data_IF_160853215670
#
_entry.id   IF_160853215670
#
_cell.length_a   1.000
_cell.length_b   1.000
_cell.length_c   1.000
_cell.angle_alpha   90.00
_cell.angle_beta   90.00
_cell.angle_gamma   90.00
#
_symmetry.space_group_name_H-M   'P 1'
#
loop_
_entity.id
_entity.type
_entity.pdbx_description
1 polymer ?
#
# COMPACT_ATOMS: atom_id res chain seq x y z
N UNK A 1 34.89 103.28 39.06
CA UNK A 1 36.38 102.91 39.20
C UNK A 1 36.72 101.83 40.33
N UNK A 2 37.19 100.72 40.36
CA UNK A 2 37.90 99.88 41.30
C UNK A 2 36.49 99.42 42.53
N UNK A 3 36.73 97.99 42.32
CA UNK A 3 36.81 97.51 43.46
C UNK A 3 38.25 97.68 43.90
N UNK A 4 38.44 96.88 45.10
CA UNK A 4 38.11 95.99 46.54
C UNK A 4 38.33 96.18 47.55
N UNK A 5 38.37 95.58 48.54
CA UNK A 5 38.08 93.86 48.82
C UNK A 5 37.69 93.86 51.03
N UNK A 6 37.50 92.70 50.93
CA UNK A 6 37.77 91.83 52.24
C UNK A 6 37.16 91.45 53.43
N UNK A 7 37.18 90.42 54.11
CA UNK A 7 36.93 90.81 55.70
C UNK A 7 36.17 90.03 56.44
N UNK A 8 37.03 88.95 57.17
CA UNK A 8 35.92 88.20 57.91
C UNK A 8 35.47 88.74 59.27
N UNK A 9 34.53 88.21 60.26
CA UNK A 9 34.19 88.41 61.32
C UNK A 9 32.71 87.73 62.00
N UNK A 10 32.08 86.28 62.25
CA UNK A 10 31.58 86.15 63.28
C UNK A 10 31.83 86.69 64.59
N UNK A 11 31.23 87.07 66.16
CA UNK A 11 30.63 85.61 66.52
C UNK A 11 29.23 85.38 67.06
N UNK A 12 28.75 84.53 67.97
CA UNK A 12 27.77 84.30 68.41
C UNK A 12 26.37 84.35 68.72
N UNK A 13 25.52 83.09 69.25
CA UNK A 13 25.97 82.50 70.22
C UNK A 13 24.22 82.29 70.41
N UNK A 14 24.09 81.04 70.94
CA UNK A 14 22.48 80.84 71.32
C UNK A 14 20.77 80.93 70.90
N UNK A 15 19.83 80.48 71.06
CA UNK A 15 19.55 79.28 71.41
C UNK A 15 18.50 78.54 70.89
N UNK A 16 18.62 77.35 70.80
CA UNK A 16 17.18 76.47 70.49
C UNK A 16 16.21 76.30 71.29
N UNK A 17 14.97 75.03 70.56
CA UNK A 17 14.37 74.74 69.68
C UNK A 17 12.84 74.78 69.85
N UNK A 18 11.65 74.93 68.71
CA UNK A 18 10.67 74.16 69.07
C UNK A 18 9.99 73.64 67.73
N UNK A 19 9.51 72.08 67.29
CA UNK A 19 8.91 72.09 66.83
C UNK A 19 9.00 71.17 65.32
N UNK A 20 9.29 70.11 64.75
CA UNK A 20 9.01 68.88 64.21
C UNK A 20 8.30 69.64 62.91
N UNK A 21 8.51 69.14 61.98
CA UNK A 21 7.95 68.59 60.55
C UNK A 21 8.01 67.00 60.67
N UNK A 22 6.14 66.42 60.63
CA UNK A 22 6.39 64.51 61.03
C UNK A 22 6.89 64.46 59.62
N UNK A 23 6.93 62.74 59.50
CA UNK A 23 7.34 61.83 58.53
C UNK A 23 6.75 61.68 57.35
N UNK A 24 7.81 61.34 56.04
CA UNK A 24 7.48 61.40 54.82
C UNK A 24 6.62 60.17 55.27
N UNK A 25 5.67 60.65 54.15
CA UNK A 25 4.42 59.88 53.88
C UNK A 25 4.96 58.68 53.33
N UNK A 26 5.00 57.29 53.47
CA UNK A 26 4.92 56.36 53.00
C UNK A 26 3.94 56.10 51.61
N UNK A 27 4.18 55.44 50.87
CA UNK A 27 3.21 55.42 49.44
C UNK A 27 2.77 54.14 49.93
N UNK A 28 1.24 54.77 49.62
CA UNK A 28 -0.19 53.77 50.23
C UNK A 28 0.28 52.27 49.94
N UNK A 29 -0.53 51.30 50.49
CA UNK A 29 -0.48 49.87 50.39
C UNK A 29 -1.42 49.65 49.53
N UNK A 30 -1.98 50.55 48.61
CA UNK A 30 -3.24 50.41 47.43
C UNK A 30 -2.83 50.05 46.09
N UNK A 31 -1.28 50.59 45.78
CA UNK A 31 -0.49 50.38 44.58
C UNK A 31 0.14 49.16 44.35
N UNK A 32 0.40 48.21 45.44
CA UNK A 32 0.98 46.91 45.44
C UNK A 32 -0.23 45.85 44.92
N UNK A 33 -1.23 46.43 44.74
CA UNK A 33 -2.16 45.36 44.10
C UNK A 33 -2.59 45.35 43.13
N UNK A 34 -1.88 45.63 42.13
CA UNK A 34 -2.05 45.44 40.86
C UNK A 34 -1.12 45.22 39.75
N UNK A 35 -0.25 44.49 40.44
CA UNK A 35 1.05 43.97 39.70
C UNK A 35 1.38 42.72 40.00
N UNK A 36 0.06 41.57 40.39
CA UNK A 36 0.45 40.24 40.22
C UNK A 36 -0.99 39.73 39.78
N UNK A 37 -1.05 39.96 38.19
CA UNK A 37 -1.66 38.87 37.45
C UNK A 37 -0.29 38.26 36.19
N UNK A 38 0.63 38.07 37.19
CA UNK A 38 1.12 37.44 35.93
C UNK A 38 0.88 36.15 35.14
N UNK A 39 0.83 36.36 33.72
CA UNK A 39 0.65 35.47 32.78
C UNK A 39 1.42 34.29 33.07
N UNK A 40 0.63 33.03 33.91
CA UNK A 40 1.59 32.07 33.43
C UNK A 40 0.96 31.34 32.17
N UNK A 41 1.94 32.01 31.34
CA UNK A 41 1.73 30.79 29.97
C UNK A 41 2.42 29.86 29.97
N UNK A 42 1.06 29.42 30.23
CA UNK A 42 0.95 27.47 30.32
C UNK A 42 1.92 27.16 28.65
N UNK A 43 3.25 26.92 29.46
CA UNK A 43 3.90 26.12 28.51
C UNK A 43 3.55 24.91 28.20
N UNK A 44 2.62 24.03 28.80
CA UNK A 44 1.78 22.93 28.57
C UNK A 44 1.06 23.34 27.26
N UNK A 45 0.24 23.88 26.84
CA UNK A 45 -0.44 23.82 25.71
C UNK A 45 0.24 23.90 24.51
N UNK A 46 1.73 23.99 24.18
CA UNK A 46 2.23 23.92 23.24
C UNK A 46 2.80 22.02 23.10
N UNK A 47 3.06 21.50 24.14
CA UNK A 47 3.52 20.27 24.37
C UNK A 47 1.95 19.28 24.34
N UNK A 48 0.84 19.68 24.46
CA UNK A 48 -0.58 19.47 24.33
C UNK A 48 -1.37 19.28 22.88
N UNK A 49 -0.80 20.49 21.89
CA UNK A 49 -1.15 20.96 20.92
C UNK A 49 0.01 19.61 20.28
N UNK A 50 1.23 19.74 20.26
CA UNK A 50 2.40 18.42 19.65
C UNK A 50 1.62 17.13 19.84
N UNK A 51 1.30 16.60 21.23
CA UNK A 51 0.59 15.52 21.47
C UNK A 51 -0.60 15.63 20.55
N UNK A 52 -1.60 16.79 20.70
CA UNK A 52 -2.79 16.35 19.82
C UNK A 52 -2.87 15.77 18.44
N UNK A 53 -1.57 17.26 17.85
CA UNK A 53 -1.52 16.44 16.34
C UNK A 53 -0.66 15.42 15.81
N UNK A 54 0.46 14.68 16.73
CA UNK A 54 0.64 13.58 16.75
C UNK A 54 -0.22 12.81 16.80
N UNK A 55 -1.29 12.19 17.57
CA UNK A 55 -2.40 11.32 17.98
C UNK A 55 -3.35 11.78 16.86
N UNK A 56 -3.53 12.85 15.76
CA UNK A 56 -4.20 12.77 14.81
C UNK A 56 -3.53 12.43 13.66
N UNK A 57 -1.92 12.64 12.91
CA UNK A 57 -1.23 12.05 12.38
C UNK A 57 -1.78 10.75 12.79
N UNK A 58 -1.50 10.19 13.73
CA UNK A 58 -1.44 8.47 14.36
C UNK A 58 -2.41 8.42 13.59
N UNK A 59 -3.68 8.87 13.89
CA UNK A 59 -5.03 8.11 13.66
C UNK A 59 -5.36 8.49 12.09
N UNK A 60 -4.74 9.08 11.33
CA UNK A 60 -5.15 9.65 9.75
C UNK A 60 -4.07 8.30 9.30
N UNK A 61 -2.90 8.07 9.74
CA UNK A 61 -1.98 6.87 9.52
C UNK A 61 -2.69 5.57 9.83
N UNK A 62 -3.56 5.48 10.94
CA UNK A 62 -4.39 3.94 11.34
C UNK A 62 -5.46 4.20 10.46
N UNK A 63 -6.59 5.07 9.60
CA UNK A 63 -7.52 4.99 8.64
C UNK A 63 -6.98 5.29 7.21
N UNK A 64 -5.45 5.33 7.35
CA UNK A 64 -5.34 5.47 5.53
C UNK A 64 -4.81 3.53 5.75
N UNK A 65 -4.15 2.79 6.84
CA UNK A 65 -3.63 1.69 6.77
C UNK A 65 -4.84 0.76 6.58
N UNK A 66 -5.91 1.11 7.59
CA UNK A 66 -7.18 0.12 7.40
C UNK A 66 -8.07 0.24 5.94
N UNK A 67 -7.60 1.44 5.61
CA UNK A 67 -9.08 1.78 3.52
C UNK A 67 -7.77 1.29 2.67
N UNK A 68 -6.79 1.48 3.14
CA UNK A 68 -5.30 0.81 1.87
C UNK A 68 -5.54 -0.75 2.28
N UNK A 69 -5.71 -1.25 3.22
CA UNK A 69 -6.31 -2.93 3.85
C UNK A 69 -7.57 -3.78 3.25
N UNK A 70 -8.68 -2.54 3.27
CA UNK A 70 -9.63 -2.70 3.05
C UNK A 70 -9.82 -2.55 1.46
N UNK A 71 -9.44 -1.48 0.43
CA UNK A 71 -9.06 -1.29 -0.35
C UNK A 71 -8.29 -2.98 -0.99
N UNK A 72 -7.09 -3.23 -0.71
CA UNK A 72 -6.52 -4.54 -1.22
C UNK A 72 -7.26 -5.81 -1.06
N UNK A 73 -7.98 -6.20 -0.10
CA UNK A 73 -9.00 -6.70 0.29
C UNK A 73 -10.35 -6.81 -0.68
N UNK A 74 -11.13 -5.88 -1.11
CA UNK A 74 -11.79 -5.36 -1.96
C UNK A 74 -11.46 -5.45 -3.33
N UNK A 75 -10.23 -5.22 -3.41
CA UNK A 75 -9.55 -5.80 -5.37
C UNK A 75 -9.43 -7.19 -5.65
N UNK A 76 -8.80 -7.91 -4.39
CA UNK A 76 -8.83 -9.22 -4.05
C UNK A 76 -9.71 -10.34 -4.28
N UNK A 77 -10.96 -9.53 -3.74
CA UNK A 77 -12.36 -10.55 -4.11
C UNK A 77 -13.04 -10.56 -5.35
N UNK A 78 -12.28 -9.39 -6.36
CA UNK A 78 -12.74 -9.00 -7.80
C UNK A 78 -12.15 -10.02 -8.69
N UNK A 79 -10.90 -10.59 -7.92
CA UNK A 79 -10.30 -11.81 -8.60
C UNK A 79 -11.20 -13.21 -9.41
N UNK A 80 -11.71 -13.03 -10.28
CA UNK A 80 -12.50 -14.83 -10.72
C UNK A 80 -11.28 -16.15 -10.18
N UNK A 81 -12.78 -16.47 -9.51
CA UNK A 81 -12.45 -17.52 -8.82
C UNK A 81 -12.51 -18.76 -9.84
N UNK A 82 -11.26 -19.84 -10.37
CA UNK A 82 -12.14 -20.85 -11.67
C UNK A 82 -11.89 -22.18 -10.36
N UNK A 83 -13.14 -22.65 -10.33
CA UNK A 83 -13.32 -24.28 -9.63
C UNK A 83 -12.17 -25.35 -9.74
N UNK A 84 -11.50 -25.76 -9.85
CA UNK A 84 -10.52 -27.23 -10.09
C UNK A 84 -10.47 -28.08 -9.35
N UNK A 85 -11.32 -29.42 -9.13
CA UNK A 85 -11.41 -30.05 -8.49
C UNK A 85 -10.02 -31.02 -7.96
N UNK A 86 -9.37 -31.28 -8.71
CA UNK A 86 -8.26 -32.16 -8.94
C UNK A 86 -6.79 -31.48 -8.74
N UNK A 87 -6.91 -30.52 -8.11
CA UNK A 87 -5.65 -29.75 -7.53
C UNK A 87 -5.11 -30.44 -6.29
N UNK A 88 -3.88 -30.85 -6.71
CA UNK A 88 -2.91 -31.08 -5.19
C UNK A 88 -2.60 -30.27 -4.01
N UNK A 89 -2.76 -30.51 -2.93
CA UNK A 89 -2.77 -29.97 -1.83
C UNK A 89 -1.61 -29.53 -1.37
N UNK A 90 -1.12 -28.28 -1.64
CA UNK A 90 0.17 -27.76 -1.32
C UNK A 90 0.61 -27.54 0.42
N UNK A 91 1.51 -28.20 0.84
CA UNK A 91 1.36 -27.66 2.65
C UNK A 91 2.28 -26.43 2.63
N UNK A 92 1.94 -25.52 3.59
CA UNK A 92 2.60 -24.34 3.54
C UNK A 92 3.91 -24.33 3.22
N UNK A 93 4.34 -23.35 2.74
CA UNK A 93 6.40 -23.72 2.68
C UNK A 93 7.13 -24.52 2.08
N UNK A 94 5.98 -25.77 1.62
CA UNK A 94 6.56 -26.45 0.47
C UNK A 94 6.66 -26.25 -0.80
N UNK A 95 7.57 -26.68 -1.69
CA UNK A 95 7.51 -26.60 -3.04
C UNK A 95 6.25 -27.10 -3.53
N UNK A 96 5.37 -26.16 -4.65
CA UNK A 96 4.70 -26.18 -5.27
C UNK A 96 4.84 -25.58 -6.52
N UNK A 97 3.53 -26.08 -7.85
CA UNK A 97 3.60 -26.00 -9.09
C UNK A 97 2.40 -25.67 -9.44
N UNK A 98 2.21 -24.57 -9.97
CA UNK A 98 1.22 -23.24 -10.34
C UNK A 98 1.00 -23.42 -11.93
N UNK A 99 -0.26 -24.41 -12.81
CA UNK A 99 -0.37 -23.89 -14.02
C UNK A 99 -0.70 -23.01 -14.33
N UNK A 100 0.09 -22.07 -15.04
CA UNK A 100 -0.54 -20.81 -15.75
C UNK A 100 -1.17 -20.89 -17.14
N UNK A 101 -2.24 -20.81 -17.51
CA UNK A 101 -3.22 -20.90 -18.76
C UNK A 101 -3.32 -19.37 -19.12
N UNK A 102 -2.83 -18.88 -20.21
CA UNK A 102 -3.17 -18.20 -21.18
C UNK A 102 -4.50 -18.30 -22.11
N UNK A 103 -5.47 -17.43 -21.44
CA UNK A 103 -6.61 -17.42 -22.79
C UNK A 103 -6.83 -16.95 -24.01
N UNK A 104 -6.89 -16.91 -25.25
CA UNK A 104 -7.46 -16.29 -25.98
C UNK A 104 -8.95 -16.08 -26.06
N UNK A 105 -9.98 -15.82 -24.50
CA UNK A 105 -10.88 -15.48 -24.58
C UNK A 105 -11.26 -14.46 -24.93
N UNK A 106 -11.54 -13.09 -25.38
CA UNK A 106 -11.98 -12.13 -26.18
C UNK A 106 -13.36 -11.64 -25.39
N UNK A 107 -13.56 -12.53 -24.74
CA UNK A 107 -15.11 -12.19 -23.59
C UNK A 107 -14.72 -10.95 -22.87
N UNK A 108 -15.40 -10.14 -23.13
CA UNK A 108 -14.91 -8.68 -22.12
C UNK A 108 -14.44 -7.49 -22.58
N UNK A 109 -13.98 -8.10 -23.55
CA UNK A 109 -13.38 -6.50 -25.05
C UNK A 109 -14.69 -5.47 -24.88
N UNK A 110 -14.59 -4.06 -25.25
CA UNK A 110 -15.62 -3.36 -25.93
C UNK A 110 -14.91 -3.39 -27.16
N UNK A 111 -16.31 -3.49 -27.65
CA UNK A 111 -16.63 -3.01 -29.33
C UNK A 111 -15.86 -2.24 -29.99
N UNK A 112 -15.43 -1.68 -29.35
CA UNK A 112 -13.39 -0.44 -29.48
C UNK A 112 -12.27 -1.53 -30.03
N UNK A 113 -11.94 -1.65 -28.96
CA UNK A 113 -11.17 -2.99 -29.42
C UNK A 113 -11.16 -4.09 -29.85
N UNK A 114 -12.36 -4.73 -30.01
CA UNK A 114 -12.57 -5.42 -31.31
C UNK A 114 -12.22 -5.33 -32.61
N UNK A 115 -11.87 -3.80 -32.20
CA UNK A 115 -11.73 -3.64 -34.09
C UNK A 115 -9.90 -3.51 -34.50
N UNK A 116 -9.40 -3.66 -33.84
CA UNK A 116 -8.34 -3.80 -33.69
C UNK A 116 -7.67 -5.28 -33.69
N UNK A 117 -8.02 -6.11 -33.82
CA UNK A 117 -7.97 -7.56 -33.25
C UNK A 117 -8.71 -8.54 -33.78
N UNK A 118 -9.84 -8.07 -35.05
CA UNK A 118 -10.49 -8.64 -35.67
C UNK A 118 -11.58 -9.81 -35.43
N UNK A 119 -12.38 -9.60 -36.34
CA UNK A 119 -14.04 -10.17 -36.07
C UNK A 119 -14.31 -10.77 -34.54
N UNK A 120 -15.46 -10.03 -33.74
CA UNK A 120 -15.94 -11.16 -32.95
C UNK A 120 -16.74 -12.53 -33.08
N UNK A 121 -16.98 -12.39 -34.37
CA UNK A 121 -18.23 -13.00 -34.57
C UNK A 121 -17.86 -14.81 -34.84
N UNK A 122 -16.87 -15.59 -34.17
CA UNK A 122 -16.66 -16.83 -34.29
C UNK A 122 -16.10 -17.67 -33.84
N UNK A 123 -15.53 -17.57 -32.52
CA UNK A 123 -14.97 -17.82 -31.24
C UNK A 123 -15.55 -18.17 -30.11
N UNK A 124 -16.79 -18.87 -29.54
CA UNK A 124 -17.41 -19.84 -28.79
C UNK A 124 -16.38 -21.27 -28.53
N UNK A 125 -15.17 -20.71 -28.03
CA UNK A 125 -14.04 -21.93 -27.60
C UNK A 125 -12.98 -21.43 -27.01
N UNK A 126 -12.95 -21.66 -25.72
CA UNK A 126 -11.81 -21.14 -24.72
C UNK A 126 -10.90 -21.95 -25.35
N UNK A 127 -9.89 -21.23 -26.21
CA UNK A 127 -8.70 -21.94 -26.15
C UNK A 127 -7.31 -21.46 -25.40
N UNK A 128 -6.85 -22.49 -25.44
CA UNK A 128 -5.46 -21.88 -24.24
C UNK A 128 -4.21 -21.61 -25.17
N UNK A 129 -3.64 -20.63 -25.61
CA UNK A 129 -2.53 -20.56 -26.22
C UNK A 129 -1.62 -20.79 -25.28
N UNK A 130 -1.66 -20.44 -24.53
CA UNK A 130 -0.39 -20.50 -23.67
C UNK A 130 -0.49 -21.27 -22.29
N UNK A 131 0.37 -22.70 -22.09
CA UNK A 131 0.19 -23.65 -21.06
C UNK A 131 1.71 -23.46 -20.05
N UNK A 132 1.92 -23.25 -19.08
CA UNK A 132 3.14 -23.10 -18.48
C UNK A 132 2.74 -23.37 -17.02
N UNK A 133 3.91 -24.13 -16.95
CA UNK A 133 4.05 -24.27 -15.45
C UNK A 133 5.02 -23.66 -14.61
N UNK A 134 4.70 -23.19 -13.79
CA UNK A 134 5.55 -22.51 -12.80
C UNK A 134 5.67 -23.65 -11.34
N UNK A 135 7.24 -23.47 -10.76
CA UNK A 135 7.70 -24.30 -9.99
C UNK A 135 8.15 -23.59 -9.06
N UNK A 136 8.11 -23.66 -7.84
CA UNK A 136 8.02 -22.06 -6.49
C UNK A 136 8.41 -23.19 -5.75
N UNK A 137 9.65 -22.72 -4.86
CA UNK A 137 10.54 -23.37 -3.68
C UNK A 137 10.50 -22.19 -2.84
N UNK A 138 9.89 -22.09 -2.05
CA UNK A 138 9.59 -21.17 -1.29
C UNK A 138 10.67 -20.61 -0.50
N UNK A 139 11.64 -22.36 0.17
CA UNK A 139 12.59 -22.15 1.03
C UNK A 139 14.04 -21.70 0.43
N UNK A 140 14.27 -21.35 -0.74
CA UNK A 140 15.18 -20.81 -2.01
C UNK A 140 15.17 -19.37 -2.38
N UNK A 141 13.41 -19.04 -2.46
CA UNK A 141 13.00 -17.99 -3.43
C UNK A 141 13.01 -18.10 -4.66
N UNK A 142 13.07 -19.11 -4.97
CA UNK A 142 13.51 -19.81 -6.74
C UNK A 142 12.13 -20.42 -7.48
N UNK A 143 12.27 -19.82 -8.45
CA UNK A 143 11.09 -20.29 -9.44
C UNK A 143 11.74 -20.64 -10.43
N UNK A 144 10.99 -21.86 -11.15
CA UNK A 144 11.29 -22.52 -12.22
C UNK A 144 10.21 -22.54 -13.70
N UNK A 145 10.08 -22.35 -14.53
CA UNK A 145 9.14 -22.00 -15.64
C UNK A 145 9.37 -23.17 -17.06
N UNK A 146 8.42 -24.06 -16.75
CA UNK A 146 8.35 -25.03 -17.91
C UNK A 146 7.25 -24.92 -18.83
N UNK A 147 7.63 -24.26 -20.04
CA UNK A 147 6.56 -24.18 -21.40
C UNK A 147 6.29 -25.69 -22.04
N UNK A 148 4.90 -25.40 -22.20
CA UNK A 148 4.32 -27.06 -22.62
C UNK A 148 4.15 -26.47 -24.15
N UNK A 149 4.63 -26.73 -25.11
CA UNK A 149 4.17 -26.10 -26.39
C UNK A 149 2.51 -26.43 -26.96
N UNK A 150 1.81 -25.61 -27.30
CA UNK A 150 0.28 -25.17 -27.15
C UNK A 150 0.10 -27.14 -28.07
N UNK A 151 0.77 -27.55 -29.32
CA UNK A 151 0.59 -28.83 -29.87
C UNK A 151 1.38 -29.85 -29.53
N UNK A 152 1.56 -30.16 -28.30
CA UNK A 152 1.95 -31.33 -27.70
C UNK A 152 0.76 -32.03 -27.90
N UNK A 153 1.57 -33.54 -28.52
CA UNK A 153 0.33 -34.23 -28.55
C UNK A 153 0.57 -34.88 -26.93
N UNK A 154 -0.41 -35.65 -26.30
CA UNK A 154 -1.52 -36.15 -25.50
C UNK A 154 -2.43 -37.22 -25.11
N UNK A 155 -2.38 -37.64 -24.19
CA UNK A 155 -3.68 -38.90 -24.04
C UNK A 155 -4.48 -38.09 -22.80
N UNK A 156 -5.66 -37.82 -23.16
CA UNK A 156 -6.43 -36.90 -22.76
C UNK A 156 -7.01 -37.55 -21.26
N UNK A 157 -6.84 -36.85 -20.59
CA UNK A 157 -7.25 -37.71 -19.01
C UNK A 157 -8.61 -37.01 -18.31
N UNK A 158 -9.12 -37.61 -17.29
CA UNK A 158 -10.29 -36.96 -16.61
C UNK A 158 -11.42 -37.53 -17.05
N UNK A 159 -12.60 -36.93 -16.52
CA UNK A 159 -13.82 -37.28 -16.47
C UNK A 159 -14.76 -36.88 -18.08
N UNK A 160 -14.40 -36.09 -18.97
CA UNK A 160 -14.89 -36.26 -20.56
C UNK A 160 -15.23 -36.94 -21.40
N UNK A 161 -16.10 -36.32 -22.18
CA UNK A 161 -16.19 -36.98 -23.80
C UNK A 161 -14.65 -37.62 -24.46
N UNK A 162 -13.67 -36.75 -24.17
CA UNK A 162 -12.71 -36.41 -24.88
C UNK A 162 -11.50 -37.49 -23.81
N UNK A 163 -11.85 -37.91 -23.00
CA UNK A 163 -11.10 -39.13 -22.11
C UNK A 163 -10.65 -40.25 -22.64
N UNK A 164 -9.16 -40.33 -22.77
CA UNK A 164 -8.72 -41.68 -23.56
C UNK A 164 -7.91 -41.46 -24.80
N UNK A 165 -8.61 -40.07 -25.34
CA UNK A 165 -8.31 -39.48 -26.67
C UNK A 165 -6.72 -39.20 -26.71
N UNK A 166 -6.39 -39.36 -28.18
CA UNK A 166 -4.96 -39.20 -28.32
C UNK A 166 -5.50 -37.60 -29.28
N UNK A 167 -4.60 -36.72 -28.11
CA UNK A 167 -5.35 -35.28 -28.95
C UNK A 167 -3.77 -34.05 -28.82
N UNK A 168 -4.43 -33.01 -29.26
CA UNK A 168 -3.45 -31.72 -28.94
C UNK A 168 -3.62 -31.12 -27.77
N UNK A 169 -2.78 -30.90 -26.51
CA UNK A 169 -3.24 -30.27 -25.28
C UNK A 169 -3.48 -28.93 -25.31
N UNK A 170 -3.73 -28.63 -25.97
CA UNK A 170 -4.32 -26.73 -25.86
C UNK A 170 -6.19 -27.26 -26.27
N UNK A 171 -6.75 -28.57 -26.75
CA UNK A 171 -7.98 -29.16 -27.32
C UNK A 171 -8.95 -29.72 -25.80
N UNK A 172 -7.68 -29.77 -24.64
CA UNK A 172 -8.66 -30.14 -23.41
C UNK A 172 -8.66 -29.29 -22.07
N UNK A 173 -7.84 -27.61 -22.76
CA UNK A 173 -8.50 -26.68 -22.20
C UNK A 173 -10.13 -26.15 -23.23
N UNK A 174 -10.76 -27.13 -23.93
CA UNK A 174 -11.78 -26.25 -24.16
C UNK A 174 -13.16 -27.38 -23.46
N UNK A 175 -12.82 -28.25 -22.76
CA UNK A 175 -13.58 -28.56 -21.35
C UNK A 175 -13.47 -27.88 -20.07
N UNK A 176 -12.49 -27.28 -20.09
CA UNK A 176 -12.20 -26.30 -18.69
C UNK A 176 -10.85 -26.47 -18.30
N UNK A 177 -10.49 -26.27 -17.42
CA UNK A 177 -8.79 -26.12 -16.75
C UNK A 177 -8.53 -27.53 -15.57
N UNK A 178 -9.68 -28.15 -15.65
CA UNK A 178 -9.70 -29.13 -14.76
C UNK A 178 -9.15 -30.43 -15.44
N UNK A 179 -9.70 -30.34 -16.86
CA UNK A 179 -8.78 -31.05 -17.73
C UNK A 179 -7.60 -31.28 -18.05
N UNK A 180 -7.74 -30.27 -17.99
CA UNK A 180 -6.13 -30.09 -18.69
C UNK A 180 -5.21 -29.97 -17.46
N UNK A 181 -5.81 -29.82 -16.11
CA UNK A 181 -4.79 -30.63 -14.99
C UNK A 181 -4.55 -32.12 -14.37
N UNK A 182 -5.73 -32.80 -15.05
CA UNK A 182 -5.52 -33.81 -14.45
C UNK A 182 -4.85 -34.64 -15.86
N UNK A 183 -5.15 -34.26 -17.41
CA UNK A 183 -4.48 -34.25 -18.34
C UNK A 183 -2.82 -34.12 -17.88
N UNK A 184 -2.20 -32.91 -17.72
CA UNK A 184 -0.74 -32.84 -17.51
C UNK A 184 0.10 -33.59 -16.18
N UNK A 185 -0.85 -34.21 -15.30
CA UNK A 185 -1.13 -35.40 -14.36
C UNK A 185 -0.77 -36.44 -14.80
N UNK A 186 -1.35 -36.70 -15.37
CA UNK A 186 -1.43 -38.32 -15.93
C UNK A 186 -0.40 -38.58 -17.27
N UNK A 187 0.08 -37.60 -17.82
CA UNK A 187 1.06 -37.82 -18.82
C UNK A 187 2.67 -36.94 -18.68
N UNK A 188 2.91 -36.15 -17.76
CA UNK A 188 4.13 -35.83 -17.00
C UNK A 188 4.40 -36.04 -16.12
N UNK A 189 3.24 -36.60 -15.10
CA UNK A 189 3.47 -37.12 -13.65
C UNK A 189 3.29 -35.89 -12.69
N UNK A 190 3.58 -34.84 -13.26
CA UNK A 190 3.63 -33.41 -12.79
C UNK A 190 2.51 -32.77 -12.05
N UNK A 191 2.70 -32.90 -10.62
CA UNK A 191 1.58 -32.53 -9.67
C UNK A 191 1.06 -31.07 -9.30
N UNK A 192 0.06 -30.56 -9.89
CA UNK A 192 -0.83 -29.26 -10.01
C UNK A 192 -0.87 -28.76 -8.42
N UNK A 193 -1.12 -27.97 -7.74
CA UNK A 193 -1.30 -27.27 -6.60
C UNK A 193 -2.22 -26.07 -6.98
N UNK A 194 -1.88 -25.39 -7.78
CA UNK A 194 -2.63 -23.89 -7.98
C UNK A 194 -2.75 -23.71 -9.27
N UNK A 195 -3.76 -23.27 -10.04
CA UNK A 195 -4.21 -22.79 -11.68
C UNK A 195 -4.80 -21.37 -11.55
N UNK A 196 -3.70 -20.58 -12.15
CA UNK A 196 -4.08 -19.59 -13.09
C UNK A 196 -4.28 -19.03 -14.34
N UNK A 197 -5.53 -18.67 -14.40
CA UNK A 197 -5.92 -18.45 -16.23
C UNK A 197 -6.16 -17.21 -16.65
N UNK A 198 -5.32 -16.63 -17.26
CA UNK A 198 -4.99 -15.04 -17.26
C UNK A 198 -5.56 -15.00 -18.66
N UNK A 199 -6.54 -13.88 -19.19
CA UNK A 199 -7.24 -13.05 -20.13
C UNK A 199 -6.00 -12.04 -20.57
N UNK A 200 -6.75 -11.28 -22.21
CA UNK A 200 -5.58 -10.77 -22.75
C UNK A 200 -5.83 -9.09 -22.16
N UNK A 201 -7.23 -8.82 -21.86
CA UNK A 201 -7.31 -7.65 -20.45
C UNK A 201 -6.41 -8.06 -18.94
N UNK A 202 -6.23 -9.04 -18.81
CA UNK A 202 -5.88 -9.72 -17.54
C UNK A 202 -4.18 -9.15 -17.80
N UNK A 203 -3.43 -10.04 -18.37
CA UNK A 203 -2.22 -9.89 -19.21
C UNK A 203 -2.22 -8.06 -19.14
N UNK A 204 -2.53 -7.22 -20.04
CA UNK A 204 -2.40 -6.29 -20.55
C UNK A 204 -2.59 -4.84 -19.16
N UNK A 205 -3.70 -5.18 -18.12
CA UNK A 205 -3.73 -4.50 -17.06
C UNK A 205 -2.60 -4.61 -16.04
N UNK A 206 -2.24 -6.05 -16.06
CA UNK A 206 -0.76 -6.69 -15.39
C UNK A 206 0.64 -5.51 -15.69
N UNK A 207 0.47 -5.96 -16.94
CA UNK A 207 2.21 -5.18 -17.73
C UNK A 207 1.81 -4.08 -17.43
N UNK A 208 0.86 -3.02 -17.52
CA UNK A 208 0.47 -1.68 -17.26
C UNK A 208 0.56 -1.05 -15.93
N UNK A 209 0.15 -2.21 -14.87
CA UNK A 209 -0.03 -2.15 -13.24
C UNK A 209 1.56 -1.97 -13.04
N UNK A 210 2.86 -2.70 -13.84
CA UNK A 210 4.22 -2.58 -13.32
C UNK A 210 5.04 -1.68 -14.34
N UNK A 211 4.31 -0.67 -14.73
CA UNK A 211 4.71 0.48 -15.64
C UNK A 211 5.05 0.39 -17.10
N UNK A 212 4.90 -0.81 -17.55
CA UNK A 212 5.65 -1.52 -18.85
C UNK A 212 6.54 -2.41 -18.83
N UNK A 213 6.94 -2.74 -19.99
CA UNK A 213 8.22 -3.98 -20.34
C UNK A 213 8.91 -3.16 -21.04
N UNK A 214 10.30 -3.42 -21.11
CA UNK A 214 11.38 -2.80 -21.75
C UNK A 214 11.61 -4.43 -22.30
N UNK A 215 12.03 -4.43 -23.97
CA UNK A 215 12.29 -5.82 -24.49
C UNK A 215 13.18 -5.31 -25.60
N UNK A 216 14.81 -5.98 -25.58
CA UNK A 216 15.50 -5.87 -26.60
C UNK A 216 15.06 -6.88 -27.51
N UNK A 217 15.19 -6.37 -28.69
CA UNK A 217 15.24 -6.31 -30.17
C UNK A 217 16.04 -6.72 -30.79
N UNK A 218 16.56 -8.37 -31.09
CA UNK A 218 18.26 -8.64 -31.67
C UNK A 218 18.24 -8.00 -33.21
#
# INVERSE_FOLDING_TARGET
>A
MSEPPAGLSGPAGEASPEADPGPAASPTRRELRRSRRRRTKTRRTWVDRVLLVGVVIVGLALVALVAGYGYLQYRFHQVAKVTVRHLRVAPAGQPFNVLVIGSDSRVGETAQEAQHLGSVAATAGQRSDVVKIVHVVPATGQASVLSIPRDTMITVAGDTSQTGRYNRINATYGNGPDQLVQTIEADFGIPIEHVIQVDFAGFRGGVDAVGGIYLDFP
#
